data_IF_748391940350
#
_entry.id   IF_748391940350
#
_cell.length_a   1.000
_cell.length_b   1.000
_cell.length_c   1.000
_cell.angle_alpha   90.00
_cell.angle_beta   90.00
_cell.angle_gamma   90.00
#
_symmetry.space_group_name_H-M   'P 1'
#
loop_
_entity.id
_entity.type
_entity.pdbx_description
1 polymer ?
#
# COMPACT_ATOMS: atom_id res chain seq x y z
N UNK A 1 21.10 0.55 -7.52
CA UNK A 1 20.54 0.81 -8.19
C UNK A 1 19.26 1.49 -7.42
N UNK A 2 19.50 2.50 -8.04
CA UNK A 2 18.90 3.94 -7.05
C UNK A 2 17.53 3.77 -7.73
N UNK A 3 16.24 3.23 -6.77
CA UNK A 3 14.97 3.64 -7.06
C UNK A 3 14.74 4.94 -6.70
N UNK A 4 14.51 5.84 -7.72
CA UNK A 4 14.04 7.23 -7.86
C UNK A 4 12.88 7.38 -6.99
N UNK A 5 12.95 7.83 -5.64
CA UNK A 5 12.07 8.62 -4.84
C UNK A 5 11.97 10.33 -5.19
N UNK A 6 11.02 10.22 -6.27
CA UNK A 6 11.26 11.43 -6.19
C UNK A 6 10.73 12.03 -5.01
N UNK A 7 11.41 12.86 -4.42
CA UNK A 7 10.97 14.11 -3.34
C UNK A 7 10.30 15.01 -4.13
N UNK A 8 8.94 15.41 -3.96
CA UNK A 8 8.01 16.61 -3.98
C UNK A 8 8.20 17.88 -2.85
N UNK A 9 8.98 18.71 -3.97
CA UNK A 9 9.62 19.81 -2.96
C UNK A 9 8.63 21.17 -2.21
N UNK A 10 7.23 20.61 -3.31
CA UNK A 10 6.04 21.51 -2.78
C UNK A 10 5.12 20.66 -2.29
N UNK A 11 4.26 20.98 -1.54
CA UNK A 11 3.27 20.27 -0.79
C UNK A 11 1.81 19.76 -1.79
N UNK A 12 1.57 18.82 -2.63
CA UNK A 12 1.11 18.32 -3.17
C UNK A 12 -0.23 19.24 -3.19
N UNK A 13 -1.16 19.39 -3.55
CA UNK A 13 -2.32 20.35 -3.70
C UNK A 13 -3.25 19.79 -3.08
N UNK A 14 -4.24 19.71 -2.05
CA UNK A 14 -5.32 19.07 -1.26
C UNK A 14 -5.93 18.14 -2.62
N UNK A 15 -6.44 18.97 -3.63
CA UNK A 15 -7.48 18.28 -5.17
C UNK A 15 -6.19 17.11 -5.42
N UNK A 16 -5.22 17.15 -5.11
CA UNK A 16 -4.34 16.28 -6.34
C UNK A 16 -4.15 14.76 -5.17
N UNK A 17 -3.81 15.32 -3.73
CA UNK A 17 -3.68 14.65 -3.01
C UNK A 17 -4.66 14.38 -1.69
N UNK A 18 -6.16 13.65 -1.57
CA UNK A 18 -6.78 13.27 -0.20
C UNK A 18 -6.37 13.21 0.63
N UNK A 19 -5.97 13.72 1.49
CA UNK A 19 -5.45 13.10 2.89
C UNK A 19 -6.31 13.24 3.86
N UNK A 20 -6.28 12.01 4.73
CA UNK A 20 -7.09 12.91 6.10
C UNK A 20 -6.58 13.65 7.34
N UNK A 21 -7.16 14.40 8.06
CA UNK A 21 -6.97 14.75 8.96
C UNK A 21 -5.29 14.47 9.94
N UNK A 22 -5.61 12.91 10.07
CA UNK A 22 -4.20 11.97 10.14
C UNK A 22 -3.40 11.26 9.81
N UNK A 23 -3.25 11.99 8.75
CA UNK A 23 -1.89 12.03 7.32
C UNK A 23 -2.44 10.83 6.79
N UNK A 24 -3.43 9.72 6.22
CA UNK A 24 -3.51 9.07 5.81
C UNK A 24 -4.09 9.54 4.31
N UNK A 25 -4.06 8.30 3.04
CA UNK A 25 -4.46 8.34 1.88
C UNK A 25 -5.41 8.15 2.07
N UNK A 26 -7.00 8.90 1.67
CA UNK A 26 -8.29 8.58 1.75
C UNK A 26 -8.47 7.25 1.17
N UNK A 27 -8.46 7.09 0.39
CA UNK A 27 -8.82 5.99 -0.84
C UNK A 27 -8.60 4.80 -0.06
N UNK A 28 -7.08 4.47 0.51
CA UNK A 28 -6.49 3.52 0.64
C UNK A 28 -6.40 3.87 2.15
N UNK A 29 -6.50 4.30 3.03
CA UNK A 29 -6.61 4.57 4.68
C UNK A 29 -4.95 4.11 5.00
N UNK A 30 -4.18 4.27 4.24
CA UNK A 30 -2.52 3.49 4.73
C UNK A 30 -2.18 4.91 5.06
N UNK A 31 -1.18 4.83 6.43
CA UNK A 31 -0.15 5.62 6.84
C UNK A 31 0.98 5.59 6.12
N UNK A 32 1.83 6.14 6.03
CA UNK A 32 3.11 6.29 5.46
C UNK A 32 4.40 4.71 6.03
N UNK A 33 3.92 4.85 7.63
CA UNK A 33 4.61 4.07 8.56
C UNK A 33 3.57 2.14 8.32
N UNK A 34 2.79 2.63 8.02
CA UNK A 34 2.00 1.20 7.69
C UNK A 34 2.32 0.49 6.58
N UNK A 35 3.08 0.88 5.60
CA UNK A 35 3.89 0.14 4.30
C UNK A 35 5.11 0.10 4.58
N UNK A 36 5.52 -1.17 4.05
CA UNK A 36 7.58 -1.53 3.16
C UNK A 36 7.91 -0.65 2.57
N UNK A 37 9.17 -0.63 2.18
CA UNK A 37 9.36 0.04 1.06
C UNK A 37 9.52 -1.03 0.08
N UNK A 38 9.43 -2.00 0.62
CA UNK A 38 9.30 -3.33 -0.73
C UNK A 38 7.70 -3.62 -0.80
N UNK A 39 7.15 -3.84 -2.02
CA UNK A 39 5.32 -3.87 -2.19
C UNK A 39 5.47 -4.23 -3.09
N UNK A 40 4.57 -4.91 -3.09
CA UNK A 40 3.95 -6.63 -3.68
C UNK A 40 2.41 -6.09 -4.67
N UNK A 41 2.22 -6.02 -5.25
CA UNK A 41 0.95 -5.55 -5.85
C UNK A 41 0.40 -6.71 -6.40
N UNK A 42 -0.42 -6.74 -6.49
CA UNK A 42 -2.16 -8.23 -7.05
C UNK A 42 -3.22 -7.50 -7.49
N UNK A 43 -3.82 -8.40 -7.95
CA UNK A 43 -5.10 -8.03 -8.57
C UNK A 43 -5.91 -8.16 -8.04
N UNK A 44 -6.32 -9.62 -7.52
CA UNK A 44 -7.18 -10.15 -6.53
C UNK A 44 -7.13 -9.52 -4.97
N UNK A 45 -8.06 -9.86 -4.45
CA UNK A 45 -7.97 -9.08 -3.10
C UNK A 45 -7.51 -10.84 -2.28
N UNK A 46 -7.95 -12.12 -3.09
CA UNK A 46 -8.29 -13.34 -2.52
C UNK A 46 -6.85 -13.87 -2.63
N UNK A 47 -5.49 -13.33 -2.90
CA UNK A 47 -4.31 -13.43 -3.45
C UNK A 47 -3.65 -12.74 -2.24
N UNK A 48 -3.89 -11.51 -1.35
CA UNK A 48 -3.20 -10.76 -0.58
C UNK A 48 -3.10 -11.54 0.58
N UNK A 49 -3.93 -12.46 1.10
CA UNK A 49 -3.80 -13.13 2.09
C UNK A 49 -2.82 -15.02 1.74
N UNK A 50 -2.90 -15.22 0.72
CA UNK A 50 -2.14 -15.83 -0.26
C UNK A 50 -1.03 -15.98 -0.17
N UNK A 51 -0.23 -14.73 -0.22
CA UNK A 51 1.00 -14.50 0.12
C UNK A 51 1.50 -13.57 1.35
N UNK A 52 0.43 -13.49 2.03
CA UNK A 52 1.24 -12.66 3.92
C UNK A 52 1.27 -14.47 4.41
N UNK A 53 0.44 -15.05 3.83
CA UNK A 53 1.08 -16.72 4.67
C UNK A 53 2.52 -17.08 4.88
N UNK A 54 3.17 -16.66 3.36
CA UNK A 54 4.31 -16.87 3.79
C UNK A 54 5.46 -16.01 4.54
N UNK A 55 4.58 -15.02 4.89
CA UNK A 55 5.41 -13.77 5.91
C UNK A 55 5.70 -14.65 7.26
N UNK A 56 6.71 -14.39 8.18
CA UNK A 56 7.15 -14.85 9.24
C UNK A 56 6.60 -14.32 10.25
N UNK A 57 6.17 -12.95 10.25
CA UNK A 57 5.23 -11.82 10.91
C UNK A 57 4.49 -11.03 9.88
N UNK A 58 3.26 -11.13 10.71
CA UNK A 58 2.20 -10.00 10.08
C UNK A 58 2.27 -9.03 10.92
N UNK A 59 2.93 -7.43 10.74
CA UNK A 59 2.62 -6.06 11.69
C UNK A 59 1.58 -5.33 11.66
N UNK A 60 1.18 -5.02 10.35
CA UNK A 60 -0.23 -4.37 10.10
C UNK A 60 -1.11 -5.83 8.87
N UNK A 61 -2.44 -5.58 9.21
CA UNK A 61 -3.69 -6.11 7.81
C UNK A 61 -4.83 -4.97 8.19
N UNK A 62 -5.11 -4.40 7.04
CA UNK A 62 -6.16 -3.13 6.44
C UNK A 62 -7.01 -4.02 5.19
N UNK A 63 -8.33 -3.69 5.34
CA UNK A 63 -9.41 -3.97 4.29
C UNK A 63 -9.79 -2.89 4.14
N UNK A 64 -10.04 -2.34 3.01
CA UNK A 64 -10.96 -1.46 2.79
C UNK A 64 -11.54 -1.36 1.05
N UNK A 65 -12.94 -1.79 1.22
CA UNK A 65 -13.67 -1.99 0.08
C UNK A 65 -12.95 -3.09 -1.22
N UNK A 66 -11.91 -3.14 -1.71
CA UNK A 66 -11.50 -3.40 -2.95
C UNK A 66 -10.03 -3.34 -2.46
N UNK A 67 -9.41 -2.50 -1.77
CA UNK A 67 -8.16 -2.81 -1.22
C UNK A 67 -7.70 -4.17 0.17
N UNK A 68 -6.59 -4.30 -0.51
CA UNK A 68 -6.56 -5.51 0.96
C UNK A 68 -5.00 -5.16 1.40
N UNK A 69 -4.36 -4.72 2.45
CA UNK A 69 -3.11 -4.28 2.30
C UNK A 69 -2.69 -5.29 3.70
N UNK A 70 -1.56 -6.42 3.24
CA UNK A 70 -0.75 -6.73 4.51
C UNK A 70 0.60 -6.27 4.61
N UNK A 71 0.90 -5.63 6.00
CA UNK A 71 2.62 -5.70 5.78
C UNK A 71 3.10 -6.26 6.84
N UNK A 72 4.26 -7.12 6.19
CA UNK A 72 4.96 -8.04 7.28
C UNK A 72 6.16 -7.88 6.95
N UNK A 73 6.92 -9.22 8.00
CA UNK A 73 8.40 -9.92 7.73
C UNK A 73 8.39 -10.97 6.92
N UNK A 74 9.50 -11.09 5.58
CA UNK A 74 9.66 -12.09 5.09
C UNK A 74 11.52 -12.16 4.89
N UNK A 75 11.80 -12.96 5.59
CA UNK A 75 13.45 -13.39 5.43
C UNK A 75 14.27 -12.22 5.87
N UNK A 76 13.58 -11.40 7.20
CA UNK A 76 14.48 -10.13 7.68
C UNK A 76 13.85 -8.86 7.05
N UNK A 77 13.32 -8.90 5.79
CA UNK A 77 12.90 -7.78 5.51
C UNK A 77 11.94 -7.63 4.99
N UNK A 78 11.44 -5.65 5.79
CA UNK A 78 9.97 -6.05 5.53
C UNK A 78 9.26 -5.40 4.30
N UNK A 79 8.11 -6.45 4.35
CA UNK A 79 7.54 -6.29 2.51
C UNK A 79 6.10 -6.01 3.30
N UNK A 80 5.35 -5.18 2.14
CA UNK A 80 4.06 -5.12 1.70
C UNK A 80 3.18 -5.62 0.90
N UNK A 81 2.40 -6.44 0.98
CA UNK A 81 1.48 -6.85 -0.37
C UNK A 81 -0.04 -5.87 -0.30
N UNK A 82 0.09 -5.51 -0.96
CA UNK A 82 -1.87 -4.85 -1.37
C UNK A 82 -2.08 -5.57 -2.76
N UNK A 83 -3.58 -5.82 -2.77
CA UNK A 83 -4.59 -5.59 -3.99
C UNK A 83 -5.09 -4.48 -4.27
N UNK A 84 -4.93 -4.23 -5.51
CA UNK A 84 -5.86 -2.83 -6.71
C UNK A 84 -7.05 -3.13 -7.04
N UNK A 85 -7.70 -4.53 -7.05
CA UNK A 85 -8.98 -4.70 -7.52
C UNK A 85 -8.48 -5.22 -8.83
N UNK A 86 -9.39 -5.44 -9.69
CA UNK A 86 -9.67 -5.67 -11.40
C UNK A 86 -10.07 -4.65 -11.67
N UNK A 87 -9.05 -3.63 -12.44
CA UNK A 87 -9.37 -2.92 -13.27
C UNK A 87 -8.06 -1.42 -13.16
N UNK A 88 -8.13 -1.63 -14.69
CA UNK A 88 -7.09 -0.80 -15.40
C UNK A 88 -7.40 0.90 -14.76
N UNK A 89 -8.51 0.72 -14.73
CA UNK A 89 -9.27 2.15 -13.66
C UNK A 89 -9.37 2.40 -13.07
N UNK A 90 -8.10 1.50 -11.35
CA UNK A 90 -8.20 2.11 -10.12
C UNK A 90 -6.32 2.38 -10.82
N UNK A 91 -5.53 2.41 -11.16
CA UNK A 91 -4.03 3.28 -10.89
C UNK A 91 -4.54 4.49 -11.30
N UNK A 92 -5.54 5.21 -11.81
CA UNK A 92 -5.58 6.42 -12.27
C UNK A 92 -5.89 7.66 -11.68
N UNK A 93 -6.95 7.29 -10.75
CA UNK A 93 -7.06 8.22 -9.52
C UNK A 93 -6.33 8.13 -7.93
N UNK A 94 -5.08 8.11 -8.44
CA UNK A 94 -4.24 8.10 -6.57
C UNK A 94 -3.34 9.53 -6.99
#
# INVERSE_FOLDING_TARGET
>A
MDIKTVTHQNPIAPSELIVTEEGRIYHLDLHPDDIADDIIVVGDQERVPRVSQHFEKIDFKRTKREFVTHTGEYNGNRISVLSTGIGCDNMISL
#
